data_IF_228552361478
#
_entry.id   IF_228552361478
#
_cell.length_a   1.000
_cell.length_b   1.000
_cell.length_c   1.000
_cell.angle_alpha   90.00
_cell.angle_beta   90.00
_cell.angle_gamma   90.00
#
_symmetry.space_group_name_H-M   'P 1'
#
loop_
_entity.id
_entity.type
_entity.pdbx_description
1 polymer ?
#
# COMPACT_ATOMS: atom_id res chain seq x y z
N UNK A 1 11.97 1.06 13.56
CA UNK A 1 11.96 2.14 14.48
C UNK A 1 10.89 2.93 14.02
N UNK A 2 10.29 3.37 14.49
CA UNK A 2 8.75 4.48 14.24
C UNK A 2 9.12 6.21 14.20
N UNK A 3 8.24 6.80 13.33
CA UNK A 3 8.45 8.16 13.04
C UNK A 3 8.56 9.46 13.75
N UNK A 4 8.68 9.11 14.99
CA UNK A 4 9.04 10.02 16.03
C UNK A 4 10.66 10.82 15.65
N UNK A 5 11.50 10.13 15.07
CA UNK A 5 12.73 10.38 14.88
C UNK A 5 13.00 11.71 14.12
N UNK A 6 12.34 11.88 12.89
CA UNK A 6 11.78 13.53 12.16
C UNK A 6 11.51 14.15 12.58
N UNK A 7 10.43 13.97 13.84
CA UNK A 7 9.70 14.96 14.12
C UNK A 7 11.01 15.57 15.58
N UNK A 8 11.44 14.66 15.78
CA UNK A 8 12.51 14.83 17.10
C UNK A 8 13.99 15.82 16.38
N UNK A 9 13.90 15.72 15.54
CA UNK A 9 14.91 16.68 14.91
C UNK A 9 14.56 18.14 14.16
N UNK A 10 13.12 17.92 14.27
CA UNK A 10 13.07 19.61 13.86
C UNK A 10 12.58 19.10 12.20
N UNK A 11 12.39 18.40 11.40
CA UNK A 11 13.16 18.50 10.18
C UNK A 11 11.80 18.15 9.66
N UNK A 12 10.37 18.83 8.48
CA UNK A 12 9.79 18.63 8.34
C UNK A 12 9.69 17.65 6.80
N UNK A 13 8.83 16.40 6.80
CA UNK A 13 8.81 15.77 5.77
C UNK A 13 8.66 16.36 4.44
N UNK A 14 7.95 17.45 4.26
CA UNK A 14 7.90 18.47 3.04
C UNK A 14 9.29 19.04 2.42
N UNK A 15 10.29 19.14 3.22
CA UNK A 15 11.39 19.28 3.26
C UNK A 15 11.80 18.35 2.82
N UNK A 16 12.18 17.09 3.44
CA UNK A 16 12.86 15.70 2.92
C UNK A 16 12.37 15.50 1.24
N UNK A 17 10.94 15.36 1.16
CA UNK A 17 10.80 15.33 -0.40
C UNK A 17 11.08 16.34 -1.45
N UNK A 18 11.16 17.86 -1.22
CA UNK A 18 11.89 18.60 -2.02
C UNK A 18 13.22 18.41 -2.32
N UNK A 19 13.72 17.80 -0.88
CA UNK A 19 15.35 17.10 -1.12
C UNK A 19 15.55 16.06 -2.14
N UNK A 20 14.59 15.31 -1.79
CA UNK A 20 14.94 14.19 -2.88
C UNK A 20 14.76 14.13 -4.39
N UNK A 21 13.66 15.14 -4.49
CA UNK A 21 13.54 15.41 -5.82
C UNK A 21 14.50 16.31 -6.68
N UNK A 22 15.20 17.09 -5.98
CA UNK A 22 16.61 18.12 -6.41
C UNK A 22 17.70 16.94 -6.49
N UNK A 23 17.50 15.65 -5.95
CA UNK A 23 18.93 14.41 -6.12
C UNK A 23 18.21 14.09 -7.35
N UNK A 24 17.12 14.27 -7.23
CA UNK A 24 16.60 13.07 -8.64
C UNK A 24 16.90 13.69 -9.99
N UNK A 25 16.54 15.19 -9.86
CA UNK A 25 16.62 15.91 -10.84
C UNK A 25 17.93 16.42 -11.27
N UNK A 26 18.85 16.49 -10.28
CA UNK A 26 20.48 16.89 -10.87
C UNK A 26 21.12 15.43 -11.02
N UNK A 27 20.43 14.32 -11.46
CA UNK A 27 20.35 13.22 -11.79
C UNK A 27 21.92 12.10 -11.23
N UNK A 28 22.06 13.03 -9.45
CA UNK A 28 23.16 12.70 -9.18
C UNK A 28 22.68 10.87 -7.99
N UNK A 29 21.12 10.83 -7.54
CA UNK A 29 20.69 9.99 -7.21
C UNK A 29 19.31 9.61 -7.75
N UNK A 30 19.27 8.60 -9.15
CA UNK A 30 17.53 8.03 -9.48
C UNK A 30 17.52 7.10 -8.74
N UNK A 31 17.85 6.23 -7.71
CA UNK A 31 17.21 5.45 -7.24
C UNK A 31 16.29 5.80 -5.87
N UNK A 32 16.80 7.23 -5.59
CA UNK A 32 15.48 8.03 -4.47
C UNK A 32 13.83 7.44 -4.72
N UNK A 33 13.24 6.50 -4.48
CA UNK A 33 12.12 6.48 -5.27
C UNK A 33 10.88 7.08 -4.46
N UNK A 34 10.48 8.29 -4.59
CA UNK A 34 9.72 9.11 -3.49
C UNK A 34 7.81 8.45 -4.03
N UNK A 35 8.09 7.42 -3.11
CA UNK A 35 6.87 6.35 -3.29
C UNK A 35 5.39 6.98 -2.87
N UNK A 36 4.83 7.51 -3.17
CA UNK A 36 3.15 7.81 -2.43
C UNK A 36 2.56 6.62 -1.30
N UNK A 37 3.19 7.32 -0.42
CA UNK A 37 2.56 6.62 0.86
C UNK A 37 3.94 5.76 1.63
N UNK A 38 4.94 5.95 1.37
CA UNK A 38 6.46 5.80 1.87
C UNK A 38 6.29 6.46 3.44
N UNK A 39 6.83 5.63 4.21
CA UNK A 39 6.80 6.12 5.48
C UNK A 39 8.00 7.17 5.54
N UNK A 40 8.30 8.28 6.36
CA UNK A 40 9.23 9.52 6.30
C UNK A 40 10.78 8.81 6.68
N UNK A 41 11.08 7.53 7.46
CA UNK A 41 11.66 6.94 7.78
C UNK A 41 12.51 6.07 6.77
N UNK A 42 11.77 5.53 6.03
CA UNK A 42 12.28 4.73 4.89
C UNK A 42 12.72 5.73 3.89
N UNK A 43 12.10 6.60 3.36
CA UNK A 43 12.76 7.84 3.04
C UNK A 43 13.68 8.32 2.98
N UNK A 44 13.96 9.06 4.36
CA UNK A 44 15.44 9.00 4.99
C UNK A 44 16.21 8.33 5.03
N UNK A 45 16.56 7.23 5.07
CA UNK A 45 17.40 5.91 4.68
C UNK A 45 17.99 6.05 3.78
N UNK A 46 16.86 6.08 2.41
CA UNK A 46 17.08 5.79 0.97
C UNK A 46 17.69 7.50 0.60
N UNK A 47 17.46 8.17 1.83
CA UNK A 47 18.34 9.66 1.09
C UNK A 47 19.27 9.46 1.53
N UNK A 48 19.73 9.08 2.47
CA UNK A 48 21.65 8.68 3.23
C UNK A 48 21.92 7.72 2.38
N UNK A 49 21.33 6.54 2.07
CA UNK A 49 22.21 5.68 0.98
C UNK A 49 22.60 6.39 -0.18
N UNK A 50 21.23 7.09 -0.67
CA UNK A 50 21.80 8.10 -1.64
C UNK A 50 22.90 8.95 -1.89
N UNK A 51 23.53 9.88 -0.63
CA UNK A 51 24.06 10.28 -0.09
C UNK A 51 25.16 9.70 0.02
N UNK A 52 25.52 8.84 0.13
CA UNK A 52 26.98 8.05 0.23
C UNK A 52 27.00 7.35 -0.71
N UNK A 53 26.35 7.01 -1.76
CA UNK A 53 26.43 5.96 -2.58
C UNK A 53 27.07 7.21 -3.74
N UNK A 54 27.19 8.63 -3.51
CA UNK A 54 27.59 9.88 -4.14
C UNK A 54 29.24 9.51 -4.19
N UNK A 55 30.17 9.41 -5.35
CA UNK A 55 31.36 9.18 -5.26
C UNK A 55 31.84 10.63 -5.51
N UNK A 56 33.25 10.61 -5.11
CA UNK A 56 34.01 12.52 -4.69
C UNK A 56 33.84 13.49 -5.43
N UNK A 57 33.74 12.78 -6.53
CA UNK A 57 33.88 13.77 -7.98
C UNK A 57 32.50 14.32 -8.21
N UNK A 58 31.66 13.82 -7.77
CA UNK A 58 29.97 14.31 -8.35
C UNK A 58 29.52 15.44 -6.87
N UNK A 59 30.18 15.12 -6.09
CA UNK A 59 29.74 15.62 -4.58
C UNK A 59 29.95 17.42 -4.88
N UNK A 60 30.88 18.02 -5.80
CA UNK A 60 30.41 19.34 -6.23
C UNK A 60 29.31 19.71 -6.99
N UNK A 61 28.61 18.79 -7.45
CA UNK A 61 27.36 18.63 -8.25
C UNK A 61 26.02 18.99 -7.02
N UNK A 62 26.08 18.12 -6.13
CA UNK A 62 25.38 18.46 -4.59
C UNK A 62 23.97 19.87 -4.77
N UNK A 63 23.07 20.04 -4.91
CA UNK A 63 22.09 21.39 -4.62
C UNK A 63 22.74 21.79 -3.27
N UNK A 64 23.07 23.23 -3.18
CA UNK A 64 23.05 23.50 -1.36
C UNK A 64 21.73 23.13 -0.92
N UNK A 65 20.74 23.40 -1.33
CA UNK A 65 19.60 22.87 -0.52
C UNK A 65 19.73 21.16 -0.12
N UNK A 66 20.43 20.57 -0.43
CA UNK A 66 20.64 19.27 -0.10
C UNK A 66 21.55 19.09 0.69
N UNK A 67 22.83 20.10 0.20
CA UNK A 67 23.69 19.78 1.76
C UNK A 67 23.36 20.65 3.16
N UNK A 68 22.43 21.71 2.74
CA UNK A 68 22.28 22.60 3.86
C UNK A 68 20.61 21.56 4.75
N UNK A 69 20.15 20.56 4.21
CA UNK A 69 19.54 19.76 4.39
C UNK A 69 20.20 18.49 5.45
N UNK A 70 21.17 18.29 5.04
CA UNK A 70 22.59 17.21 4.90
C UNK A 70 23.27 17.88 6.34
N UNK A 71 23.59 18.67 6.89
CA UNK A 71 24.20 19.46 7.69
C UNK A 71 23.10 20.08 8.64
N UNK A 72 22.04 20.12 8.44
CA UNK A 72 20.75 20.10 9.82
C UNK A 72 20.70 19.12 10.62
N UNK A 73 21.18 17.46 10.02
CA UNK A 73 20.02 16.45 10.68
C UNK A 73 21.79 16.50 11.82
N UNK A 74 21.07 15.81 12.81
CA UNK A 74 21.96 15.84 14.33
C UNK A 74 23.04 14.50 13.88
N UNK A 75 24.25 14.77 14.47
CA UNK A 75 25.25 13.54 14.13
C UNK A 75 24.54 12.41 15.44
N UNK A 76 23.95 12.66 16.24
CA UNK A 76 23.04 11.48 17.02
C UNK A 76 22.48 11.00 16.10
N UNK A 77 21.87 11.21 15.17
CA UNK A 77 21.11 10.72 14.52
C UNK A 77 21.83 8.90 13.40
N UNK A 78 22.95 9.64 13.27
CA UNK A 78 23.95 8.32 12.93
C UNK A 78 24.62 7.62 13.86
N UNK A 79 24.88 7.87 15.17
CA UNK A 79 25.12 7.22 16.22
C UNK A 79 24.63 6.28 16.79
N UNK A 80 23.36 5.58 16.63
CA UNK A 80 22.50 4.84 16.61
C UNK A 80 22.37 3.64 16.76
N UNK A 81 23.22 3.80 15.40
CA UNK A 81 23.27 2.00 14.08
C UNK A 81 24.43 1.11 15.22
N UNK A 82 24.32 1.58 16.87
CA UNK A 82 25.09 0.11 17.37
C UNK A 82 23.82 -1.53 17.15
N UNK A 83 24.01 -1.51 15.75
CA UNK A 83 24.44 -2.71 15.04
C UNK A 83 23.68 -3.70 16.45
N UNK A 84 22.64 -4.00 16.08
CA UNK A 84 22.19 -5.57 16.23
C UNK A 84 21.60 -5.63 15.28
N UNK A 85 22.94 -6.32 14.26
CA UNK A 85 22.45 -7.08 13.14
C UNK A 85 22.19 -8.63 13.57
N UNK A 86 20.93 -8.64 14.21
CA UNK A 86 20.80 -10.11 14.01
C UNK A 86 21.39 -10.82 12.47
N UNK A 87 22.82 -11.55 12.74
CA UNK A 87 23.20 -12.72 11.89
C UNK A 87 22.61 -13.30 12.25
N UNK A 88 21.94 -14.35 11.87
CA UNK A 88 20.94 -15.17 11.66
C UNK A 88 22.30 -16.97 11.72
N UNK A 89 22.79 -16.89 12.77
CA UNK A 89 24.07 -17.64 13.14
C UNK A 89 23.27 -19.23 12.92
N UNK A 90 22.89 -20.11 11.68
CA UNK A 90 22.81 -21.17 11.56
C UNK A 90 24.05 -21.90 12.05
N UNK A 91 23.54 -22.43 13.64
CA UNK A 91 24.40 -23.49 14.21
C UNK A 91 23.53 -24.91 14.21
N UNK A 92 24.66 -25.56 13.14
CA UNK A 92 24.26 -26.75 12.72
C UNK A 92 24.19 -28.05 13.84
N UNK A 93 23.49 -29.10 14.22
CA UNK A 93 24.09 -30.28 14.06
C UNK A 93 22.88 -31.41 13.19
N UNK A 94 23.18 -32.52 13.14
CA UNK A 94 23.20 -33.51 11.88
C UNK A 94 22.19 -34.12 11.83
N UNK A 95 21.65 -34.12 10.47
CA UNK A 95 20.06 -35.25 10.61
C UNK A 95 20.52 -35.85 9.35
N UNK A 96 20.67 -37.34 9.12
CA UNK A 96 20.64 -38.65 8.31
C UNK A 96 20.79 -37.82 6.82
N UNK A 97 21.27 -38.58 6.17
CA UNK A 97 21.02 -39.22 4.40
C UNK A 97 19.60 -39.15 4.39
N UNK A 98 18.97 -38.25 3.75
CA UNK A 98 17.81 -38.95 2.65
C UNK A 98 18.22 -38.15 0.79
N UNK A 99 18.37 -38.82 -0.05
CA UNK A 99 17.68 -38.16 -1.61
C UNK A 99 18.28 -36.97 -1.69
N UNK A 100 18.98 -36.92 -3.20
CA UNK A 100 19.62 -36.36 -3.92
C UNK A 100 18.20 -35.08 -4.52
N UNK A 101 18.43 -34.16 -4.26
CA UNK A 101 17.63 -33.09 -4.82
C UNK A 101 18.25 -32.07 -5.49
N UNK A 102 17.92 -31.84 -6.78
CA UNK A 102 18.70 -31.13 -7.64
C UNK A 102 18.97 -29.81 -7.26
N UNK A 103 20.00 -29.37 -7.34
CA UNK A 103 20.51 -27.66 -7.42
C UNK A 103 19.83 -26.35 -7.79
N UNK A 104 18.66 -26.17 -7.63
CA UNK A 104 18.41 -25.11 -8.06
C UNK A 104 18.99 -23.83 -8.39
N UNK A 105 19.91 -23.45 -9.36
CA UNK A 105 20.52 -22.72 -9.78
C UNK A 105 19.70 -21.58 -10.11
N UNK A 106 19.40 -20.57 -9.21
CA UNK A 106 18.66 -19.23 -9.70
C UNK A 106 19.65 -18.29 -10.18
N UNK A 107 19.13 -18.76 -11.88
CA UNK A 107 20.14 -18.19 -12.71
C UNK A 107 18.93 -16.18 -12.73
N UNK A 108 19.81 -15.57 -12.58
CA UNK A 108 19.60 -14.65 -12.39
C UNK A 108 19.28 -13.32 -13.56
N UNK A 109 18.75 -13.77 -14.64
CA UNK A 109 18.36 -13.15 -15.63
C UNK A 109 17.57 -11.65 -15.79
N UNK A 110 18.36 -10.45 -15.99
CA UNK A 110 17.76 -9.26 -15.34
C UNK A 110 16.83 -8.82 -16.14
N UNK A 111 16.05 -9.46 -17.24
CA UNK A 111 14.79 -9.29 -17.55
C UNK A 111 13.40 -9.76 -17.13
N UNK A 112 14.05 -10.91 -16.48
CA UNK A 112 12.60 -11.38 -15.69
C UNK A 112 12.37 -10.88 -14.76
N UNK A 113 11.86 -9.59 -14.61
CA UNK A 113 10.93 -8.97 -13.50
C UNK A 113 9.72 -8.64 -13.46
N UNK A 114 9.43 -8.45 -15.01
CA UNK A 114 8.30 -8.31 -15.72
C UNK A 114 7.13 -9.17 -16.41
N UNK A 115 7.85 -10.62 -16.10
CA UNK A 115 7.09 -11.57 -16.75
C UNK A 115 7.46 -12.11 -17.82
N UNK A 116 7.68 -13.35 -18.66
CA UNK A 116 7.91 -13.80 -19.80
C UNK A 116 6.64 -13.74 -20.77
N UNK A 117 6.61 -13.24 -21.29
CA UNK A 117 5.16 -12.64 -22.72
C UNK A 117 5.80 -13.46 -23.97
N UNK A 118 4.81 -14.55 -24.41
CA UNK A 118 5.80 -14.98 -25.66
C UNK A 118 5.32 -14.08 -27.07
N UNK A 119 4.63 -12.91 -26.75
CA UNK A 119 4.81 -12.15 -27.47
C UNK A 119 6.12 -11.26 -27.48
N UNK A 120 6.69 -10.75 -26.74
CA UNK A 120 7.61 -10.39 -26.74
C UNK A 120 9.03 -10.63 -27.48
N UNK A 121 10.11 -9.79 -28.36
CA UNK A 121 11.03 -10.48 -29.14
C UNK A 121 12.10 -10.91 -28.85
N UNK A 122 12.77 -10.41 -27.29
CA UNK A 122 13.59 -11.14 -26.45
C UNK A 122 13.09 -12.65 -25.71
N UNK A 123 12.02 -12.56 -25.62
CA UNK A 123 11.40 -14.22 -25.57
C UNK A 123 11.80 -15.31 -26.60
N UNK A 124 11.45 -14.81 -27.75
CA UNK A 124 11.52 -15.56 -29.28
C UNK A 124 12.89 -16.12 -29.08
N UNK A 125 13.75 -15.21 -29.12
CA UNK A 125 15.28 -15.49 -28.91
C UNK A 125 15.99 -16.20 -27.65
N UNK A 126 15.29 -15.88 -26.95
CA UNK A 126 15.57 -17.14 -25.63
C UNK A 126 15.09 -18.08 -25.65
N UNK A 127 13.77 -18.66 -26.59
CA UNK A 127 13.16 -19.61 -26.58
C UNK A 127 14.29 -20.31 -27.70
N UNK A 128 15.22 -19.45 -28.65
CA UNK A 128 15.75 -20.20 -29.59
C UNK A 128 17.58 -20.59 -29.41
N UNK A 129 17.39 -19.79 -28.50
CA UNK A 129 19.12 -20.00 -28.01
C UNK A 129 18.91 -21.24 -26.40
N UNK A 130 18.40 -21.05 -25.77
CA UNK A 130 18.70 -21.43 -24.19
C UNK A 130 17.21 -22.00 -24.02
N UNK A 131 16.43 -22.89 -24.76
CA UNK A 131 15.06 -23.60 -24.56
C UNK A 131 14.84 -24.55 -22.99
N UNK A 132 16.10 -24.73 -22.24
CA UNK A 132 15.78 -25.17 -21.26
C UNK A 132 15.38 -24.09 -20.18
N UNK A 133 16.09 -22.87 -19.99
CA UNK A 133 16.25 -22.07 -19.17
C UNK A 133 14.79 -20.92 -19.31
N UNK A 134 14.46 -20.79 -20.51
CA UNK A 134 13.30 -20.37 -21.11
C UNK A 134 11.91 -21.51 -20.42
N UNK A 135 11.93 -22.62 -20.70
CA UNK A 135 11.43 -23.44 -20.35
C UNK A 135 11.13 -23.62 -18.43
N UNK A 136 12.18 -23.36 -18.01
CA UNK A 136 12.32 -22.83 -16.26
C UNK A 136 11.38 -21.91 -16.46
N UNK A 137 11.74 -20.48 -17.00
CA UNK A 137 11.08 -19.68 -16.75
C UNK A 137 9.44 -19.56 -16.64
N UNK A 138 9.11 -20.09 -17.95
CA UNK A 138 7.95 -20.40 -18.34
C UNK A 138 7.18 -20.95 -17.27
N UNK A 139 7.77 -22.00 -16.57
CA UNK A 139 7.00 -22.99 -15.52
C UNK A 139 6.89 -22.00 -14.14
N UNK A 140 8.29 -21.07 -14.04
CA UNK A 140 8.31 -20.03 -12.88
C UNK A 140 7.19 -19.01 -12.79
N UNK A 141 6.80 -18.58 -14.13
CA UNK A 141 5.82 -17.50 -14.03
C UNK A 141 4.58 -18.13 -14.50
N UNK A 142 4.22 -18.88 -15.01
CA UNK A 142 3.13 -19.85 -14.51
C UNK A 142 2.48 -20.36 -13.01
N UNK A 143 3.93 -20.72 -12.05
CA UNK A 143 3.02 -20.73 -11.08
C UNK A 143 3.45 -19.59 -9.84
N UNK A 144 3.73 -18.62 -10.35
CA UNK A 144 3.42 -17.44 -9.87
C UNK A 144 2.41 -16.69 -9.85
N UNK A 145 2.12 -16.68 -11.38
CA UNK A 145 0.27 -16.73 -11.86
C UNK A 145 -0.49 -17.23 -11.54
N UNK A 146 -0.16 -18.25 -10.34
CA UNK A 146 -1.19 -19.46 -10.23
C UNK A 146 -1.15 -18.72 -8.21
N UNK A 147 -0.31 -18.51 -7.59
CA UNK A 147 -0.02 -18.01 -6.45
C UNK A 147 -0.80 -16.87 -6.11
N UNK A 148 -1.10 -16.13 -7.47
CA UNK A 148 -1.52 -14.74 -7.47
C UNK A 148 -3.38 -14.87 -7.78
N UNK A 149 -3.78 -16.01 -7.75
CA UNK A 149 -4.74 -16.17 -8.10
C UNK A 149 -5.63 -17.28 -6.89
N UNK A 150 -5.34 -17.48 -5.68
CA UNK A 150 -6.60 -17.48 -4.52
C UNK A 150 -7.39 -16.56 -4.71
N UNK A 151 -8.04 -16.94 -6.07
CA UNK A 151 -9.09 -16.19 -6.14
C UNK A 151 -10.73 -16.68 -5.26
N UNK A 152 -10.86 -15.92 -4.30
CA UNK A 152 -12.22 -15.74 -3.65
C UNK A 152 -13.10 -16.62 -4.13
N UNK A 153 -13.67 -18.09 -3.90
CA UNK A 153 -14.43 -18.44 -4.17
C UNK A 153 -15.62 -18.15 -4.76
N UNK A 154 -16.19 -18.04 -5.98
CA UNK A 154 -17.15 -17.97 -6.72
C UNK A 154 -18.23 -18.00 -5.77
N UNK A 155 -18.82 -17.84 -4.91
CA UNK A 155 -19.73 -17.99 -3.96
C UNK A 155 -21.33 -17.17 -4.54
N UNK A 156 -22.10 -18.42 -4.69
CA UNK A 156 -23.38 -18.48 -5.35
C UNK A 156 -23.89 -16.66 -5.56
N UNK A 157 -24.14 -16.32 -6.87
CA UNK A 157 -25.06 -15.36 -6.99
C UNK A 157 -26.76 -15.33 -6.35
N UNK A 158 -26.53 -14.69 -5.16
CA UNK A 158 -27.46 -14.35 -4.15
C UNK A 158 -27.35 -12.84 -4.88
N UNK A 159 -28.10 -12.45 -5.92
CA UNK A 159 -28.30 -10.60 -5.99
C UNK A 159 -29.02 -10.66 -4.77
N UNK A 160 -28.58 -10.64 -3.65
CA UNK A 160 -29.26 -9.82 -2.54
C UNK A 160 -29.28 -8.52 -2.50
N UNK A 161 -30.38 -7.81 -2.74
CA UNK A 161 -30.72 -6.09 -2.43
C UNK A 161 -29.55 -5.63 -1.67
N UNK A 162 -29.18 -4.66 -2.83
CA UNK A 162 -27.97 -4.23 -2.32
C UNK A 162 -28.56 -3.09 -1.33
N UNK A 163 -27.69 -2.57 0.08
CA UNK A 163 -27.90 -1.57 1.03
C UNK A 163 -28.10 -0.33 0.02
N UNK A 164 -28.89 0.92 0.95
CA UNK A 164 -28.93 2.51 0.41
C UNK A 164 -28.11 2.82 -0.21
N UNK A 165 -26.68 2.53 -0.17
CA UNK A 165 -25.41 3.12 -0.13
C UNK A 165 -24.82 2.11 -1.35
N UNK A 166 -25.63 0.86 -1.96
CA UNK A 166 -24.38 0.19 -3.17
C UNK A 166 -23.83 -1.28 -2.73
N UNK A 167 -23.58 -1.18 -1.28
CA UNK A 167 -22.70 -2.12 -0.75
C UNK A 167 -23.75 -3.37 -0.75
N UNK A 168 -23.20 -4.74 -0.26
CA UNK A 168 -23.62 -5.49 -0.35
C UNK A 168 -24.02 -6.34 1.16
N UNK A 169 -25.29 -6.55 1.38
CA UNK A 169 -25.69 -7.00 2.81
C UNK A 169 -24.90 -7.99 3.36
N UNK A 170 -24.55 -7.34 4.80
CA UNK A 170 -23.83 -8.18 5.60
C UNK A 170 -22.28 -7.88 5.37
N UNK A 171 -21.89 -6.92 4.69
CA UNK A 171 -20.47 -6.72 4.67
C UNK A 171 -20.24 -5.78 5.03
N UNK A 172 -19.21 -5.40 5.65
CA UNK A 172 -18.63 -4.50 6.86
C UNK A 172 -18.78 -3.49 5.83
N UNK A 173 -19.09 -2.85 4.81
CA UNK A 173 -19.81 -1.32 4.59
C UNK A 173 -21.03 -1.36 4.09
N UNK A 174 -21.82 -2.49 3.95
CA UNK A 174 -23.10 -2.52 4.30
C UNK A 174 -23.74 -2.28 5.62
N UNK A 175 -22.95 -2.66 7.15
CA UNK A 175 -23.36 -2.46 7.97
C UNK A 175 -23.02 -0.89 8.37
N UNK A 176 -22.36 -0.45 7.89
CA UNK A 176 -21.64 0.64 8.20
C UNK A 176 -23.13 1.82 7.24
N UNK A 177 -23.25 1.52 6.34
CA UNK A 177 -24.67 1.98 5.49
C UNK A 177 -25.55 1.82 6.34
N UNK A 178 -26.55 0.90 7.19
CA UNK A 178 -27.19 0.87 7.47
C UNK A 178 -27.42 1.04 8.91
N UNK A 179 -26.04 1.62 9.62
CA UNK A 179 -25.68 2.02 10.89
C UNK A 179 -26.03 4.16 10.37
N UNK A 180 -25.70 4.60 9.44
CA UNK A 180 -25.54 5.63 9.15
C UNK A 180 -27.18 6.30 8.60
N UNK A 181 -27.76 5.02 8.40
CA UNK A 181 -29.20 5.25 7.77
C UNK A 181 -30.12 5.37 9.35
N UNK A 182 -29.51 4.41 10.08
CA UNK A 182 -30.31 4.43 11.55
C UNK A 182 -30.13 5.64 12.87
N UNK A 183 -28.99 6.15 12.27
CA UNK A 183 -28.43 7.44 13.02
C UNK A 183 -27.74 7.32 13.82
N UNK A 184 -26.76 6.04 14.01
CA UNK A 184 -26.26 5.71 15.34
C UNK A 184 -24.97 7.20 14.73
N UNK A 185 -24.11 6.52 16.22
CA UNK A 185 -23.10 7.72 16.54
C UNK A 185 -21.70 6.80 15.81
N UNK A 186 -20.52 7.72 15.48
CA UNK A 186 -19.32 7.28 15.40
C UNK A 186 -19.07 5.94 15.78
N UNK A 187 -18.97 6.68 17.02
CA UNK A 187 -18.13 5.43 18.58
C UNK A 187 -19.47 4.25 18.18
N UNK A 188 -20.59 4.21 18.13
CA UNK A 188 -21.55 3.18 18.03
C UNK A 188 -20.97 2.30 16.94
N UNK A 189 -20.90 2.88 16.28
CA UNK A 189 -20.02 2.39 14.66
C UNK A 189 -19.06 1.18 14.70
N UNK A 190 -18.14 2.01 15.62
CA UNK A 190 -16.81 1.65 16.14
C UNK A 190 -17.01 0.05 16.98
N UNK A 191 -18.08 0.65 17.64
CA UNK A 191 -17.87 -0.91 18.69
C UNK A 191 -18.91 -2.11 18.51
N UNK A 192 -19.79 -1.83 17.35
CA UNK A 192 -20.25 -2.59 16.38
C UNK A 192 -19.49 -3.50 15.69
N UNK A 193 -18.37 -2.39 14.75
CA UNK A 193 -17.49 -3.27 14.15
C UNK A 193 -16.41 -4.22 14.93
N UNK A 194 -16.00 -3.65 15.65
CA UNK A 194 -14.92 -4.48 16.47
C UNK A 194 -16.26 -5.64 17.36
N UNK A 195 -17.30 -5.94 17.75
CA UNK A 195 -18.15 -6.73 18.21
C UNK A 195 -18.43 -7.80 17.35
N UNK A 196 -19.04 -7.33 16.19
CA UNK A 196 -19.48 -8.52 15.30
C UNK A 196 -18.20 -9.02 14.01
N UNK A 197 -17.21 -8.20 13.68
CA UNK A 197 -15.86 -7.85 12.96
C UNK A 197 -14.29 -8.64 13.33
N UNK A 198 -14.48 -8.17 14.69
CA UNK A 198 -13.55 -8.88 15.67
C UNK A 198 -12.18 -7.87 15.28
N UNK A 199 -12.28 -6.30 14.99
CA UNK A 199 -11.46 -5.68 14.54
C UNK A 199 -10.70 -4.83 16.06
N UNK A 200 -9.58 -4.22 15.96
CA UNK A 200 -8.90 -3.39 16.99
C UNK A 200 -9.81 -2.17 17.39
N UNK A 201 -9.92 -1.10 17.82
CA UNK A 201 -10.53 -0.03 17.89
C UNK A 201 -10.25 1.00 16.75
N UNK A 202 -8.95 1.13 16.70
CA UNK A 202 -7.62 2.00 15.55
C UNK A 202 -8.46 1.63 13.94
N UNK A 203 -8.21 0.68 13.84
CA UNK A 203 -8.72 -0.27 12.53
C UNK A 203 -10.01 -0.31 12.39
N UNK A 204 -10.66 -0.04 13.26
CA UNK A 204 -12.25 0.10 13.20
C UNK A 204 -12.71 1.66 12.99
N UNK A 205 -12.20 2.23 13.48
CA UNK A 205 -12.21 3.92 13.51
C UNK A 205 -11.67 4.41 11.91
N UNK A 206 -10.67 3.83 11.51
CA UNK A 206 -10.25 4.16 10.35
C UNK A 206 -10.82 3.49 9.06
N UNK A 207 -11.87 2.55 9.28
CA UNK A 207 -12.45 2.04 8.54
C UNK A 207 -14.38 2.69 8.67
N UNK A 208 -14.43 3.28 9.08
CA UNK A 208 -15.71 4.20 9.70
C UNK A 208 -15.94 5.14 8.73
N UNK A 209 -14.41 6.19 9.46
CA UNK A 209 -14.01 7.32 8.61
C UNK A 209 -13.79 7.47 7.51
N UNK A 210 -13.05 6.61 6.48
CA UNK A 210 -13.25 6.25 5.18
C UNK A 210 -14.39 6.26 4.69
N UNK A 211 -15.22 5.26 5.23
CA UNK A 211 -15.90 5.20 4.59
C UNK A 211 -17.02 6.32 4.69
N UNK A 212 -17.47 6.99 5.59
CA UNK A 212 -18.30 8.71 5.44
C UNK A 212 -17.57 9.50 5.11
N UNK A 213 -16.20 9.39 4.94
CA UNK A 213 -15.71 10.56 3.59
C UNK A 213 -16.03 10.10 2.01
N UNK A 214 -16.11 8.95 1.96
CA UNK A 214 -16.51 7.79 0.51
C UNK A 214 -17.90 8.43 0.54
N UNK A 215 -19.06 8.74 1.14
CA UNK A 215 -20.37 8.72 1.15
C UNK A 215 -20.46 9.90 1.02
N UNK A 216 -19.43 11.11 1.68
CA UNK A 216 -20.19 12.67 1.76
C UNK A 216 -19.50 13.18 0.22
N UNK A 217 -18.18 12.29 -0.31
CA UNK A 217 -17.17 13.28 -1.35
C UNK A 217 -18.13 12.21 -2.60
N UNK A 218 -18.20 11.49 -2.48
CA UNK A 218 -18.25 10.22 -3.96
C UNK A 218 -20.41 10.13 -4.08
N UNK A 219 -20.73 10.24 -3.17
CA UNK A 219 -22.20 10.27 -2.93
C UNK A 219 -22.96 11.34 -3.15
N UNK A 220 -22.50 12.71 -2.52
CA UNK A 220 -23.15 13.67 -2.25
C UNK A 220 -24.05 13.75 -1.09
N UNK A 221 -24.03 12.90 0.33
CA UNK A 221 -24.50 12.73 1.31
C UNK A 221 -24.06 13.67 1.97
N UNK A 222 -25.00 14.36 2.66
CA UNK A 222 -24.91 15.13 3.87
C UNK A 222 -25.10 14.75 5.00
N UNK A 223 -24.23 14.24 5.82
CA UNK A 223 -24.20 13.76 7.24
C UNK A 223 -24.19 15.08 8.58
N UNK A 224 -25.66 14.98 8.94
CA UNK A 224 -25.06 16.11 9.76
C UNK A 224 -24.96 15.36 11.05
N UNK A 225 -24.07 15.88 11.75
CA UNK A 225 -23.36 15.59 13.12
C UNK A 225 -24.01 16.63 13.88
N UNK A 226 -25.24 16.35 14.82
CA UNK A 226 -25.84 17.42 16.17
C UNK A 226 -25.18 17.30 16.84
N UNK A 227 -25.13 18.08 18.02
CA UNK A 227 -24.48 18.32 19.27
C UNK A 227 -25.18 17.21 20.10
N UNK A 228 -24.12 15.96 20.21
CA UNK A 228 -25.22 14.86 20.84
C UNK A 228 -24.52 13.75 20.19
N UNK A 229 -23.68 13.44 18.76
CA UNK A 229 -23.06 12.36 18.24
C UNK A 229 -23.70 11.56 16.95
N UNK A 230 -25.55 11.84 17.09
CA UNK A 230 -26.24 11.13 16.17
C UNK A 230 -25.94 11.28 14.75
N UNK A 231 -25.16 10.64 13.76
CA UNK A 231 -25.31 10.63 12.19
C UNK A 231 -26.06 10.29 11.72
N UNK A 232 -27.15 10.97 10.92
CA UNK A 232 -28.24 11.02 9.90
C UNK A 232 -27.84 11.76 8.84
N UNK A 233 -27.76 10.82 7.38
CA UNK A 233 -28.26 11.07 6.11
C UNK A 233 -29.23 11.97 5.85
N UNK A 234 -29.25 12.60 5.34
CA UNK A 234 -30.41 13.56 4.30
C UNK A 234 -31.42 12.47 3.83
N UNK A 235 -32.54 12.41 3.99
CA UNK A 235 -33.38 11.26 3.49
C UNK A 235 -33.22 11.31 1.76
N UNK A 236 -33.70 12.86 1.27
CA UNK A 236 -33.47 13.28 -0.45
C UNK A 236 -32.15 12.24 -1.14
N UNK A 237 -30.90 12.49 -0.58
CA UNK A 237 -29.88 12.16 -1.37
C UNK A 237 -29.71 10.23 -1.04
N UNK A 238 -30.19 9.68 -0.17
CA UNK A 238 -31.03 8.47 0.14
C UNK A 238 -31.63 7.53 -0.82
N UNK A 239 -32.88 7.73 -0.93
CA UNK A 239 -33.98 6.93 -1.84
C UNK A 239 -33.49 7.04 -3.51
N UNK A 240 -32.47 7.45 -3.97
CA UNK A 240 -31.85 7.51 -5.46
C UNK A 240 -31.01 7.25 -5.58
N UNK A 241 -29.94 6.55 -4.51
CA UNK A 241 -28.28 6.58 -5.43
C UNK A 241 -28.51 5.27 -5.94
N UNK A 242 -29.92 4.23 -6.66
CA UNK A 242 -29.12 3.40 -7.32
C UNK A 242 -28.81 3.82 -8.52
N UNK A 243 -26.87 3.52 -8.91
CA UNK A 243 -26.41 3.63 -9.73
C UNK A 243 -26.76 2.86 -11.13
N UNK A 244 -27.40 1.91 -10.89
CA UNK A 244 -27.82 1.17 -12.17
C UNK A 244 -29.63 1.33 -12.34
N UNK A 245 -30.27 2.38 -11.62
CA UNK A 245 -31.28 2.75 -11.79
C UNK A 245 -31.66 4.58 -11.88
N UNK A 246 -31.14 4.80 -12.82
CA UNK A 246 -30.74 6.46 -13.36
C UNK A 246 -32.04 6.33 -14.50
N UNK A 247 -32.72 5.57 -14.02
CA UNK A 247 -34.27 6.15 -14.85
C UNK A 247 -34.52 7.31 -14.13
N UNK A 248 -35.08 8.66 -14.94
CA UNK A 248 -35.40 10.23 -14.25
C UNK A 248 -36.39 9.67 -13.59
N UNK A 249 -36.44 9.58 -11.98
CA UNK A 249 -37.70 10.11 -11.70
C UNK A 249 -38.09 11.41 -11.53
N UNK A 250 -38.51 11.86 -12.73
CA UNK A 250 -39.72 13.35 -13.28
C UNK A 250 -40.36 12.55 -11.93
N UNK A 251 -40.03 14.02 -10.99
CA UNK A 251 -41.14 14.14 -10.12
C UNK A 251 -42.33 15.30 -10.47
N UNK A 252 -43.16 14.93 -10.62
CA UNK A 252 -44.43 15.12 -10.97
C UNK A 252 -45.53 15.54 -9.87
N UNK A 253 -45.19 16.93 -9.56
CA UNK A 253 -46.18 17.61 -8.40
C UNK A 253 -47.61 17.24 -8.32
#
# INVERSE_FOLDING_TARGET
MGLGKLKDYGLKFKELKEVCVSLNEAGIAPAVTVKVGTKGEDMLSSFMDAIEAVEDKDVKNIPAEVSAYYDAIPQEAFDDDDNTVTQSDSKGEPVEEQEEQEEVVESDCPSFLTGCDDTEPDCQECKKDMPDEYSACKKATEAKASKKSKKKSKGTKNAGKRTRYGHMPNSMAGFIDDMVWKGHTKDEMVQVLMKEFGRSEDKAKGKVNSHLNTLINKKGITITEKKGDVLKAKQKYADGYDKSNTQKCTLSE
#
